data_IF_435950461257
#
_entry.id   IF_435950461257
#
_cell.length_a   1.000
_cell.length_b   1.000
_cell.length_c   1.000
_cell.angle_alpha   90.00
_cell.angle_beta   90.00
_cell.angle_gamma   90.00
#
_symmetry.space_group_name_H-M   'P 1'
#
loop_
_entity.id
_entity.type
_entity.pdbx_description
1 polymer ?
#
# COMPACT_ATOMS: atom_id res chain seq x y z
N UNK A 1 -38.14 22.36 5.57
CA UNK A 1 -38.24 20.60 5.11
C UNK A 1 -37.50 20.67 4.38
N UNK A 2 -36.33 20.03 3.89
CA UNK A 2 -35.53 19.28 3.37
C UNK A 2 -36.53 18.24 2.20
N UNK A 3 -37.25 18.75 0.76
CA UNK A 3 -37.28 17.29 0.76
C UNK A 3 -36.39 16.69 -0.35
N UNK A 4 -35.57 16.54 0.04
CA UNK A 4 -34.49 15.39 -0.53
C UNK A 4 -34.79 13.95 -1.08
N UNK A 5 -35.16 14.22 -2.28
CA UNK A 5 -35.90 13.13 -3.32
C UNK A 5 -35.12 11.91 -3.25
N UNK A 6 -35.70 10.57 -3.06
CA UNK A 6 -34.69 9.65 -2.51
C UNK A 6 -33.97 9.26 -3.82
N UNK A 7 -34.12 9.47 -5.36
CA UNK A 7 -33.26 9.61 -6.44
C UNK A 7 -31.99 10.55 -6.12
N UNK A 8 -32.21 11.49 -5.17
CA UNK A 8 -31.03 12.01 -5.34
C UNK A 8 -30.18 11.85 -3.88
N UNK A 9 -30.99 10.88 -2.88
CA UNK A 9 -29.70 10.22 -1.96
C UNK A 9 -29.29 8.83 -2.63
N UNK A 10 -29.84 7.97 -3.37
CA UNK A 10 -29.43 6.87 -4.14
C UNK A 10 -28.14 7.34 -5.13
N UNK A 11 -28.26 8.46 -5.77
CA UNK A 11 -26.91 9.11 -6.83
C UNK A 11 -26.18 9.32 -5.83
N UNK A 12 -26.09 10.05 -4.69
CA UNK A 12 -25.02 10.73 -4.09
C UNK A 12 -24.13 9.68 -3.39
N UNK A 13 -24.91 8.16 -3.21
CA UNK A 13 -24.80 6.63 -2.22
C UNK A 13 -23.42 6.06 -3.62
N UNK A 14 -24.11 6.03 -4.65
CA UNK A 14 -23.33 5.86 -5.98
C UNK A 14 -21.90 6.46 -6.29
N UNK A 15 -21.87 7.74 -6.06
CA UNK A 15 -20.74 8.75 -5.90
C UNK A 15 -20.02 8.37 -5.06
N UNK A 16 -20.46 8.16 -3.60
CA UNK A 16 -19.55 7.95 -2.36
C UNK A 16 -19.04 6.77 -2.66
N UNK A 17 -19.77 5.67 -3.08
CA UNK A 17 -19.73 4.03 -3.63
C UNK A 17 -18.26 4.37 -4.12
N UNK A 18 -18.19 5.05 -5.34
CA UNK A 18 -17.06 5.15 -6.46
C UNK A 18 -15.53 5.83 -5.58
N UNK A 19 -16.03 6.57 -5.27
CA UNK A 19 -14.70 7.32 -3.91
C UNK A 19 -14.46 6.76 -3.44
N UNK A 20 -14.96 5.89 -2.12
CA UNK A 20 -14.67 5.01 -1.42
C UNK A 20 -13.83 3.94 -1.99
N UNK A 21 -13.81 3.27 -3.52
CA UNK A 21 -13.35 2.21 -3.75
C UNK A 21 -11.84 2.69 -4.50
N UNK A 22 -12.07 3.67 -5.71
CA UNK A 22 -11.27 4.41 -5.75
C UNK A 22 -10.28 4.89 -4.77
N UNK A 23 -10.25 5.49 -3.84
CA UNK A 23 -9.27 5.86 -2.51
C UNK A 23 -8.98 4.93 -2.18
N UNK A 24 -9.61 3.36 -2.04
CA UNK A 24 -9.06 2.35 -1.42
C UNK A 24 -7.94 1.32 -2.50
N UNK A 25 -7.91 1.47 -3.86
CA UNK A 25 -7.39 1.14 -4.86
C UNK A 25 -6.08 1.92 -4.80
N UNK A 26 -6.05 3.75 -4.80
CA UNK A 26 -4.90 4.24 -4.43
C UNK A 26 -4.15 3.93 -4.04
N UNK A 27 -4.65 3.85 -2.28
CA UNK A 27 -3.91 3.76 -0.79
C UNK A 27 -3.42 2.34 -1.16
N UNK A 28 -4.02 0.99 -1.71
CA UNK A 28 -3.31 -0.31 -2.05
C UNK A 28 -2.12 -0.07 -3.08
N UNK A 29 -2.16 0.38 -4.40
CA UNK A 29 -1.31 0.64 -5.25
C UNK A 29 -0.30 1.14 -4.68
N UNK A 30 -0.07 2.46 -3.83
CA UNK A 30 1.04 3.25 -3.24
C UNK A 30 1.71 2.54 -2.13
N UNK A 31 0.95 1.48 -1.35
CA UNK A 31 1.81 0.43 -0.61
C UNK A 31 2.72 -1.13 -1.56
N UNK A 32 2.17 -1.63 -2.57
CA UNK A 32 2.53 -2.32 -3.66
C UNK A 32 3.87 -1.34 -4.52
N UNK A 33 3.98 -0.55 -5.07
CA UNK A 33 4.82 0.38 -5.43
C UNK A 33 5.87 0.39 -4.52
N UNK A 34 5.57 0.91 -3.32
CA UNK A 34 6.89 0.90 -2.07
C UNK A 34 7.40 -0.33 -1.76
N UNK A 35 6.61 -1.43 -1.71
CA UNK A 35 7.30 -2.59 -1.48
C UNK A 35 8.00 -3.28 -2.39
N UNK A 36 7.48 -3.22 -3.86
CA UNK A 36 8.53 -3.24 -5.19
C UNK A 36 9.62 -2.90 -5.08
N UNK A 37 9.54 -1.23 -5.12
CA UNK A 37 11.08 -0.76 -4.56
C UNK A 37 11.99 -1.35 -3.87
N UNK A 38 11.70 -1.69 -2.51
CA UNK A 38 12.30 -2.47 -1.31
C UNK A 38 12.93 -3.20 -2.38
N UNK A 39 11.85 -4.72 -2.64
CA UNK A 39 12.51 -5.78 -3.63
C UNK A 39 13.56 -5.55 -4.79
N UNK A 40 13.21 -4.38 -5.47
CA UNK A 40 14.00 -4.80 -6.89
C UNK A 40 15.73 -3.67 -5.53
N UNK A 41 15.16 -3.15 -4.72
CA UNK A 41 16.89 -2.42 -3.90
C UNK A 41 17.60 -3.49 -3.98
N UNK A 42 17.01 -4.68 -3.75
CA UNK A 42 17.32 -6.27 -2.81
C UNK A 42 17.64 -6.96 -3.67
N UNK A 43 17.29 -7.11 -4.70
CA UNK A 43 17.84 -7.38 -6.31
C UNK A 43 19.01 -7.02 -6.63
N UNK A 44 19.12 -5.85 -6.54
CA UNK A 44 20.23 -5.00 -7.38
C UNK A 44 21.30 -5.05 -6.52
N UNK A 45 21.15 -5.30 -5.04
CA UNK A 45 22.33 -5.86 -4.40
C UNK A 45 23.57 -6.88 -4.57
N UNK A 46 24.69 -6.49 -5.25
CA UNK A 46 25.78 -7.49 -5.40
C UNK A 46 26.32 -8.27 -4.34
N UNK A 47 26.10 -9.65 -4.76
CA UNK A 47 26.99 -10.51 -3.75
C UNK A 47 25.91 -10.86 -2.12
N UNK A 48 26.43 -11.66 -1.60
CA UNK A 48 26.42 -12.20 -0.30
C UNK A 48 26.46 -10.94 0.62
N UNK A 49 25.86 -9.85 1.04
CA UNK A 49 26.20 -9.17 1.98
C UNK A 49 26.48 -9.71 3.63
N UNK A 50 26.08 -10.69 4.19
CA UNK A 50 26.27 -11.22 5.35
C UNK A 50 27.26 -12.50 5.15
N UNK A 51 27.39 -13.05 4.19
CA UNK A 51 29.10 -13.80 3.86
C UNK A 51 30.13 -13.05 3.57
N UNK A 52 29.96 -11.80 3.39
CA UNK A 52 30.86 -10.83 2.94
C UNK A 52 31.24 -10.05 4.24
N UNK A 53 30.16 -9.65 4.87
CA UNK A 53 30.85 -9.20 6.41
C UNK A 53 30.76 -10.35 7.73
N UNK A 54 30.93 -11.62 7.53
CA UNK A 54 31.21 -12.13 8.28
C UNK A 54 32.67 -12.89 7.87
N UNK A 55 33.04 -12.77 6.68
CA UNK A 55 34.19 -12.66 5.98
C UNK A 55 35.05 -11.92 6.37
N UNK A 56 34.75 -10.73 6.15
CA UNK A 56 35.67 -9.28 6.78
C UNK A 56 35.92 -9.28 8.72
N UNK A 57 34.46 -9.71 9.38
CA UNK A 57 34.52 -9.78 10.63
C UNK A 57 36.01 -10.87 11.20
N UNK A 58 36.15 -11.94 10.67
CA UNK A 58 36.93 -12.76 10.62
C UNK A 58 38.64 -12.45 10.45
N UNK A 59 38.58 -11.58 9.80
CA UNK A 59 40.16 -11.05 9.27
C UNK A 59 40.63 -9.24 10.20
N UNK A 60 39.52 -9.39 10.86
CA UNK A 60 39.40 -8.26 11.83
C UNK A 60 39.03 -6.57 11.19
N UNK A 61 38.53 -6.89 10.12
CA UNK A 61 38.35 -5.76 8.57
C UNK A 61 36.57 -5.23 9.19
N UNK A 62 36.51 -3.92 8.56
CA UNK A 62 34.96 -3.26 8.59
C UNK A 62 34.91 -3.26 7.08
N UNK A 63 33.75 -4.13 6.59
CA UNK A 63 33.29 -4.03 5.39
C UNK A 63 32.94 -2.59 5.19
N UNK A 64 32.79 -2.07 3.77
CA UNK A 64 32.60 -1.16 3.26
C UNK A 64 31.58 -1.06 2.77
N UNK A 65 29.71 -0.52 2.87
CA UNK A 65 28.86 -1.08 2.21
C UNK A 65 29.08 -0.55 0.77
N UNK A 66 28.09 -1.18 -0.28
CA UNK A 66 28.30 -0.69 -1.22
C UNK A 66 27.15 0.58 -1.48
N UNK A 67 27.00 1.10 -2.81
CA UNK A 67 26.36 2.45 -2.80
C UNK A 67 24.36 1.47 -2.75
N UNK A 68 24.26 0.16 -3.98
CA UNK A 68 23.19 -0.36 -3.78
C UNK A 68 23.10 -0.62 -2.38
N UNK A 69 23.64 -1.35 -1.10
CA UNK A 69 23.39 -1.58 -0.01
C UNK A 69 23.04 -0.64 0.67
N UNK A 70 23.53 0.72 0.44
CA UNK A 70 22.90 1.93 1.36
C UNK A 70 21.80 2.17 0.90
N UNK A 71 21.39 2.79 -0.29
CA UNK A 71 20.21 2.57 -0.89
C UNK A 71 19.06 1.73 -0.49
N UNK A 72 19.28 0.16 -0.33
CA UNK A 72 18.50 -0.81 0.05
C UNK A 72 18.10 -0.43 1.74
N UNK A 73 19.08 0.02 2.19
CA UNK A 73 19.26 0.21 3.91
C UNK A 73 18.12 1.63 3.88
N UNK A 74 18.49 2.75 3.25
CA UNK A 74 17.74 3.49 3.44
C UNK A 74 16.26 3.56 2.88
N UNK A 75 16.09 2.72 1.49
CA UNK A 75 14.71 2.62 1.44
C UNK A 75 13.73 1.88 2.41
N UNK A 76 14.56 0.61 2.93
CA UNK A 76 14.08 -0.39 3.64
C UNK A 76 13.68 0.12 5.59
N UNK A 77 14.76 1.40 5.84
CA UNK A 77 14.61 1.58 7.16
C UNK A 77 13.40 2.69 7.14
N UNK A 78 12.88 3.56 5.42
CA UNK A 78 11.78 4.26 5.42
C UNK A 78 10.57 3.09 5.48
N UNK A 79 10.70 2.01 5.32
CA UNK A 79 9.68 1.10 5.17
C UNK A 79 9.08 1.07 6.91
N UNK A 80 7.76 1.33 6.98
CA UNK A 80 7.19 1.24 8.63
C UNK A 80 6.43 -0.26 8.11
N UNK A 81 6.54 -1.66 7.98
CA UNK A 81 5.38 -2.68 7.72
C UNK A 81 4.34 -2.97 8.39
N UNK A 82 4.11 -2.25 9.76
CA UNK A 82 3.12 -2.22 10.63
C UNK A 82 2.08 -1.03 10.00
N UNK A 83 2.66 -0.29 9.82
CA UNK A 83 1.72 1.18 8.96
C UNK A 83 1.57 0.58 7.27
N UNK A 84 1.98 0.04 7.37
CA UNK A 84 1.48 -0.21 5.61
C UNK A 84 0.30 -1.44 5.52
N UNK A 85 0.96 -2.19 5.99
CA UNK A 85 -0.46 -3.57 6.86
C UNK A 85 -1.48 -2.86 7.26
N UNK A 86 -2.06 -1.49 7.91
CA UNK A 86 -3.06 -1.34 8.55
C UNK A 86 -3.53 -0.36 7.38
N UNK A 87 -3.03 0.74 6.79
CA UNK A 87 -3.30 0.86 5.29
C UNK A 87 -3.45 0.37 4.16
N UNK A 88 -3.09 -1.07 4.47
CA UNK A 88 -3.95 -2.23 3.50
C UNK A 88 -4.81 -2.27 4.09
N UNK A 89 -5.29 -2.89 5.23
CA UNK A 89 -6.71 -3.04 5.75
C UNK A 89 -7.43 -1.72 5.61
N UNK A 90 -7.05 -1.16 5.64
CA UNK A 90 -8.08 0.00 5.90
C UNK A 90 -8.55 0.24 4.30
N UNK A 91 -7.74 0.62 3.48
CA UNK A 91 -7.95 0.08 1.71
C UNK A 91 -9.13 -0.90 1.28
N UNK A 92 -8.72 -2.09 1.79
CA UNK A 92 -10.14 -3.42 1.83
C UNK A 92 -10.97 -3.17 2.19
N UNK A 93 -11.19 -2.27 3.55
CA UNK A 93 -12.10 -1.95 4.56
C UNK A 93 -13.35 -0.74 3.65
N UNK A 94 -12.24 0.16 2.72
CA UNK A 94 -12.81 1.39 1.57
C UNK A 94 -13.78 0.88 0.88
N UNK A 95 -12.85 -0.47 -0.08
CA UNK A 95 -13.29 -0.62 -1.45
C UNK A 95 -14.75 -1.33 -0.45
N UNK A 96 -14.71 -2.77 0.46
CA UNK A 96 -15.43 -3.31 0.69
C UNK A 96 -17.08 -2.24 0.94
N UNK A 97 -16.55 -1.53 1.72
CA UNK A 97 -17.80 -0.33 2.27
C UNK A 97 -18.41 0.30 0.83
N UNK A 98 -17.47 1.02 0.13
CA UNK A 98 -18.22 1.18 -1.40
C UNK A 98 -18.88 0.23 -2.11
N UNK A 99 -18.33 -1.13 -2.28
CA UNK A 99 -19.42 -2.14 -2.60
C UNK A 99 -20.54 -2.07 -1.84
N UNK A 100 -20.56 -2.16 -0.66
CA UNK A 100 -21.88 -2.54 0.24
C UNK A 100 -23.15 -1.20 -0.28
N UNK A 101 -22.39 -0.19 -0.04
CA UNK A 101 -23.24 1.15 -0.79
C UNK A 101 -23.31 1.08 -2.03
N UNK A 102 -23.22 0.72 -3.28
CA UNK A 102 -23.34 0.14 -4.27
C UNK A 102 -24.28 -0.68 -4.02
N UNK A 103 -23.97 -2.20 -3.85
CA UNK A 103 -25.41 -2.93 -3.44
C UNK A 103 -26.84 -2.18 -3.01
N UNK A 104 -27.15 -1.54 -1.91
CA UNK A 104 -27.47 -0.93 -1.03
C UNK A 104 -28.91 -0.03 -1.85
N UNK A 105 -27.85 1.05 -2.88
CA UNK A 105 -27.89 1.69 -4.21
C UNK A 105 -28.95 1.44 -5.00
N UNK A 106 -28.64 0.16 -5.69
CA UNK A 106 -28.78 -0.62 -6.61
C UNK A 106 -30.22 -1.65 -6.27
N UNK A 107 -30.40 -1.79 -4.89
CA UNK A 107 -31.49 -2.74 -4.45
C UNK A 107 -32.57 -1.89 -4.26
N UNK A 108 -32.54 -0.32 -3.60
CA UNK A 108 -33.37 0.71 -4.04
C UNK A 108 -33.90 1.60 -5.29
N UNK A 109 -32.76 1.47 -6.03
CA UNK A 109 -32.94 2.03 -7.88
C UNK A 109 -32.24 1.13 -8.70
N UNK A 110 -33.18 -0.18 -9.10
CA UNK A 110 -32.29 -1.22 -9.71
C UNK A 110 -32.52 -0.36 -11.07
N UNK A 111 -31.57 -0.68 -11.79
CA UNK A 111 -30.87 0.36 -13.13
C UNK A 111 -32.24 -0.07 -14.47
#
# INVERSE_FOLDING_TARGET
>A
MLNIDLKTIVYWMKIVSGISQLGGLVVASRIDLKSKAVDLALENVPGNPALEAYQSSKCGGVRIPSVEEIRYNDLASRENPQRNAALFKLSIAMVGFGMALQLIADIIEPA
#
